data_IF_349151480778
#
_entry.id   IF_349151480778
#
_cell.length_a   1.000
_cell.length_b   1.000
_cell.length_c   1.000
_cell.angle_alpha   90.00
_cell.angle_beta   90.00
_cell.angle_gamma   90.00
#
_symmetry.space_group_name_H-M   'P 1'
#
loop_
_entity.id
_entity.type
_entity.pdbx_description
1 polymer ?
#
# COMPACT_ATOMS: atom_id res chain seq x y z
N UNK A 1 15.60 9.08 -26.94
CA UNK A 1 14.44 9.29 -25.86
C UNK A 1 13.86 9.23 -24.70
N UNK A 2 14.54 10.17 -23.69
CA UNK A 2 14.53 10.07 -22.28
C UNK A 2 12.79 10.19 -22.33
N UNK A 3 12.32 8.85 -21.85
CA UNK A 3 11.43 9.48 -21.00
C UNK A 3 11.52 9.35 -19.73
N UNK A 4 11.48 10.96 -19.26
CA UNK A 4 11.30 11.19 -18.17
C UNK A 4 10.59 10.11 -17.28
N UNK A 5 11.10 9.12 -16.00
CA UNK A 5 10.35 8.33 -15.34
C UNK A 5 9.50 8.82 -14.86
N UNK A 6 7.96 8.80 -14.63
CA UNK A 6 7.10 9.55 -14.12
C UNK A 6 7.10 8.95 -13.12
N UNK A 7 6.77 9.91 -11.50
CA UNK A 7 7.48 9.41 -10.18
C UNK A 7 5.36 9.37 -9.92
N UNK A 8 4.57 8.85 -9.50
CA UNK A 8 3.60 8.96 -8.94
C UNK A 8 3.23 8.63 -7.24
N UNK A 9 2.90 9.50 -7.04
CA UNK A 9 2.49 8.94 -5.39
C UNK A 9 0.97 9.16 -5.15
N UNK A 10 0.53 8.61 -4.22
CA UNK A 10 -0.75 7.53 -4.11
C UNK A 10 -0.68 7.25 -2.80
N UNK A 11 -1.49 7.88 -1.93
CA UNK A 11 -1.78 7.84 -0.40
C UNK A 11 -2.81 6.96 -0.23
N UNK A 12 -2.78 5.63 0.07
CA UNK A 12 -4.49 4.92 0.50
C UNK A 12 -4.87 5.30 1.89
N UNK A 13 -3.80 5.25 3.07
CA UNK A 13 -4.15 5.91 4.69
C UNK A 13 -3.28 7.01 4.91
N UNK A 14 -4.00 7.68 5.67
CA UNK A 14 -2.70 8.84 5.91
C UNK A 14 -3.27 9.38 7.78
N UNK A 15 -4.47 8.34 8.38
CA UNK A 15 -4.46 8.58 9.88
C UNK A 15 -2.99 8.01 10.13
N UNK A 16 -3.05 8.10 11.69
CA UNK A 16 -1.93 7.51 12.64
C UNK A 16 -2.53 6.65 13.17
N UNK A 17 -2.50 5.98 14.26
CA UNK A 17 -2.74 4.98 15.10
C UNK A 17 -3.93 4.07 14.75
N UNK A 18 -5.15 4.88 14.77
CA UNK A 18 -6.62 4.43 14.53
C UNK A 18 -7.05 4.95 13.31
N UNK A 19 -7.81 3.61 12.77
CA UNK A 19 -8.78 4.23 11.77
C UNK A 19 -9.50 4.99 12.09
N UNK A 20 -9.84 6.03 11.38
CA UNK A 20 -11.35 7.18 11.29
C UNK A 20 -12.32 6.98 10.44
N UNK A 21 -13.33 6.34 10.72
CA UNK A 21 -14.77 5.93 9.45
C UNK A 21 -15.45 7.27 10.05
N UNK A 22 -15.93 7.35 9.03
CA UNK A 22 -17.33 8.21 9.22
C UNK A 22 -17.31 9.45 8.25
N UNK A 23 -18.18 9.91 8.16
CA UNK A 23 -18.15 11.16 7.24
C UNK A 23 -17.90 12.46 7.33
N UNK A 24 -17.46 12.78 8.92
CA UNK A 24 -16.57 13.81 9.82
C UNK A 24 -15.20 13.48 9.05
N UNK A 25 -14.60 12.14 8.33
CA UNK A 25 -13.48 12.06 7.71
C UNK A 25 -13.37 12.23 6.36
N UNK A 26 -14.12 11.89 5.52
CA UNK A 26 -14.17 11.84 3.72
C UNK A 26 -13.38 12.87 3.28
N UNK A 27 -13.24 13.67 4.12
CA UNK A 27 -12.07 15.18 3.22
C UNK A 27 -10.53 14.01 2.97
N UNK A 28 -10.14 13.32 3.72
CA UNK A 28 -9.05 13.25 3.39
C UNK A 28 -8.47 11.44 3.71
N UNK A 29 -9.75 10.36 4.18
CA UNK A 29 -10.15 9.06 4.54
C UNK A 29 -10.17 8.80 5.78
N UNK A 30 -10.45 7.61 6.03
CA UNK A 30 -10.45 6.92 7.59
C UNK A 30 -9.10 5.92 7.74
N UNK A 31 -8.44 5.55 6.63
CA UNK A 31 -7.59 4.42 6.55
C UNK A 31 -5.85 4.65 7.10
N UNK A 32 -5.67 3.83 8.03
CA UNK A 32 -4.09 3.78 8.57
C UNK A 32 -2.69 3.98 7.32
N UNK A 33 -1.81 4.12 7.63
CA UNK A 33 -0.46 4.68 6.83
C UNK A 33 -1.11 3.14 5.55
N UNK A 34 -0.51 3.85 4.04
CA UNK A 34 -0.44 2.70 3.35
C UNK A 34 0.14 4.30 1.63
N UNK A 35 1.37 3.95 1.57
CA UNK A 35 1.77 4.97 0.26
C UNK A 35 1.76 4.03 -0.89
N UNK A 36 1.31 4.10 -2.17
CA UNK A 36 1.60 3.40 -3.37
C UNK A 36 2.59 4.50 -3.98
N UNK A 37 3.97 3.82 -4.33
CA UNK A 37 4.72 4.98 -4.96
C UNK A 37 5.11 4.10 -6.56
N UNK A 38 4.66 5.06 -7.85
CA UNK A 38 5.15 4.47 -9.12
C UNK A 38 6.45 5.23 -9.63
N UNK A 39 7.13 4.48 -9.80
CA UNK A 39 8.20 5.01 -10.57
C UNK A 39 9.15 4.31 -11.83
N UNK A 40 9.12 4.27 -12.87
CA UNK A 40 8.65 3.97 -14.44
C UNK A 40 7.78 2.48 -14.30
N UNK A 41 8.54 1.78 -14.40
CA UNK A 41 7.32 0.25 -14.28
C UNK A 41 7.33 -0.58 -12.53
N UNK A 42 8.32 0.53 -11.62
CA UNK A 42 8.47 -0.34 -10.54
C UNK A 42 7.19 0.39 -9.55
N UNK A 43 6.42 -1.20 -8.83
CA UNK A 43 5.35 -0.67 -7.76
C UNK A 43 5.85 -0.44 -6.41
N UNK A 44 6.17 0.79 -5.59
CA UNK A 44 6.83 0.23 -4.36
C UNK A 44 5.29 0.61 -3.12
N UNK A 45 5.44 -0.12 -2.30
CA UNK A 45 4.37 0.32 -1.07
C UNK A 45 4.95 -0.01 0.23
N UNK A 46 4.64 1.64 0.26
CA UNK A 46 4.86 1.43 1.95
C UNK A 46 4.14 1.56 3.09
N UNK A 47 3.93 0.79 3.68
CA UNK A 47 3.72 0.45 5.24
C UNK A 47 2.29 -0.40 4.80
N UNK A 48 2.03 -1.19 5.38
CA UNK A 48 0.66 -2.32 5.08
C UNK A 48 -0.11 -2.21 6.40
N UNK A 49 -0.58 -0.81 6.47
CA UNK A 49 -2.12 0.07 7.11
C UNK A 49 -2.95 -0.83 6.47
N UNK A 50 -4.52 -0.28 7.61
CA UNK A 50 -5.98 -0.46 6.73
C UNK A 50 -5.89 -0.05 5.51
N UNK A 51 -5.44 0.86 4.84
CA UNK A 51 -5.32 1.77 3.62
C UNK A 51 -4.99 0.49 2.32
N UNK A 52 -4.10 -0.55 3.12
CA UNK A 52 -3.66 -1.53 1.57
C UNK A 52 -4.70 -2.35 1.36
N UNK A 53 -5.49 -2.99 1.94
CA UNK A 53 -6.32 -2.93 1.38
C UNK A 53 -7.45 -2.76 0.01
N UNK A 54 -7.44 -1.73 0.49
CA UNK A 54 -7.80 -0.57 -0.80
C UNK A 54 -7.24 -0.62 -2.27
N UNK A 55 -5.77 -0.57 -1.54
CA UNK A 55 -4.78 -0.84 -2.73
C UNK A 55 -4.75 -2.01 -3.53
N UNK A 56 -4.54 -3.36 -2.63
CA UNK A 56 -4.98 -4.57 -3.63
C UNK A 56 -6.29 -4.60 -4.03
N UNK A 57 -7.27 -4.28 -3.99
CA UNK A 57 -8.88 -4.16 -4.31
C UNK A 57 -8.30 -3.63 -6.24
N UNK A 58 -7.81 -2.44 -5.98
CA UNK A 58 -7.07 -1.59 -7.07
C UNK A 58 -6.04 -2.12 -8.27
N UNK A 59 -4.92 -3.02 -7.70
CA UNK A 59 -3.71 -3.63 -8.32
C UNK A 59 -4.45 -5.33 -8.64
N UNK A 60 -5.16 -6.03 -8.06
CA UNK A 60 -5.92 -6.49 -8.59
C UNK A 60 -6.86 -6.62 -10.44
N UNK A 61 -7.21 -5.54 -10.42
CA UNK A 61 -7.84 -5.06 -11.73
C UNK A 61 -6.72 -4.89 -12.79
N UNK A 62 -5.13 -4.81 -12.38
CA UNK A 62 -4.83 -4.78 -13.39
C UNK A 62 -3.56 -6.34 -14.02
N UNK A 63 -3.97 -6.86 -13.25
CA UNK A 63 -3.37 -8.43 -13.36
C UNK A 63 -2.63 -9.24 -12.54
N UNK A 64 -1.44 -9.37 -12.99
CA UNK A 64 -0.03 -9.85 -12.36
C UNK A 64 0.76 -8.72 -11.68
N UNK A 65 1.00 -8.77 -9.99
CA UNK A 65 1.14 -7.88 -9.86
C UNK A 65 2.97 -8.40 -9.11
N UNK A 66 3.75 -7.17 -9.82
CA UNK A 66 5.07 -7.34 -8.59
C UNK A 66 5.16 -5.67 -8.11
N UNK A 67 5.60 -6.31 -6.81
CA UNK A 67 5.25 -5.06 -5.90
C UNK A 67 6.82 -5.35 -4.72
N UNK A 68 7.66 -3.80 -4.39
CA UNK A 68 8.35 -4.01 -3.12
C UNK A 68 7.61 -3.77 -2.09
N UNK A 69 7.15 -4.63 -1.02
CA UNK A 69 6.29 -3.65 0.75
C UNK A 69 7.56 -3.47 1.38
N UNK A 70 7.71 -1.93 1.83
CA UNK A 70 8.08 -1.73 3.02
C UNK A 70 7.70 -1.34 4.05
N UNK A 71 8.08 -1.84 5.25
CA UNK A 71 7.75 -1.66 6.71
C UNK A 71 8.55 -0.53 7.38
N UNK A 72 7.88 1.18 7.50
CA UNK A 72 8.48 1.84 8.27
C UNK A 72 8.97 1.08 9.85
N UNK A 73 7.93 0.44 10.60
CA UNK A 73 7.65 -0.11 12.02
C UNK A 73 6.68 -1.04 11.83
N UNK A 74 6.65 -1.90 13.08
CA UNK A 74 5.72 -2.83 13.77
C UNK A 74 4.61 -2.70 14.51
N UNK A 75 4.40 -1.08 14.45
CA UNK A 75 2.99 -1.09 15.00
C UNK A 75 1.76 -1.62 14.29
N UNK A 76 0.90 -2.11 14.81
CA UNK A 76 -0.59 -2.39 14.38
C UNK A 76 -0.99 -1.49 13.50
N UNK A 77 -0.89 -0.20 13.31
CA UNK A 77 -1.40 0.58 12.24
C UNK A 77 -1.28 0.66 10.97
N UNK A 78 0.49 0.05 10.93
CA UNK A 78 1.62 -0.47 9.59
C UNK A 78 1.47 -1.75 9.26
N UNK A 79 0.94 -2.67 9.90
CA UNK A 79 0.90 -3.96 9.70
C UNK A 79 -0.36 -4.79 9.75
N UNK A 80 -1.79 -3.95 10.00
CA UNK A 80 -3.16 -4.69 10.65
C UNK A 80 -3.26 -5.07 8.70
N UNK A 81 -3.03 -3.99 7.86
CA UNK A 81 -3.83 -4.27 6.74
C UNK A 81 -3.45 -5.41 5.58
N UNK A 82 -2.74 -6.07 6.14
CA UNK A 82 -2.07 -7.46 5.34
C UNK A 82 -2.28 -8.13 5.47
N UNK A 83 -3.09 -9.31 6.11
CA UNK A 83 -3.70 -10.22 6.13
C UNK A 83 -5.16 -9.68 4.91
N UNK A 84 -5.49 -8.73 4.80
CA UNK A 84 -6.70 -8.49 4.07
C UNK A 84 -6.10 -7.90 2.42
N UNK A 85 -4.80 -8.05 2.60
CA UNK A 85 -4.50 -7.63 1.02
C UNK A 85 -4.06 -9.05 0.06
N UNK A 86 -5.28 -8.96 -0.59
CA UNK A 86 -5.84 -10.70 -1.52
C UNK A 86 -4.58 -10.81 -2.60
N UNK A 87 -3.72 -9.48 -2.86
CA UNK A 87 -2.40 -9.67 -3.63
C UNK A 87 -1.57 -10.92 -3.24
N UNK A 88 -1.35 -10.99 -1.84
CA UNK A 88 -0.12 -11.63 -1.15
C UNK A 88 -0.57 -13.35 -1.06
N UNK A 89 -1.73 -13.10 -1.37
CA UNK A 89 -2.24 -14.80 -1.07
C UNK A 89 -2.47 -15.73 -3.14
N UNK A 90 -2.21 -14.58 -3.78
CA UNK A 90 -1.98 -15.48 -5.24
C UNK A 90 -0.48 -15.59 -5.35
N UNK A 91 -0.22 -17.01 -5.64
CA UNK A 91 0.94 -17.29 -6.00
C UNK A 91 1.58 -16.70 -7.55
N UNK A 92 0.32 -16.17 -8.60
CA UNK A 92 0.68 -15.65 -9.71
C UNK A 92 1.64 -14.30 -9.38
N UNK A 93 1.12 -13.81 -8.31
CA UNK A 93 1.72 -12.28 -7.87
C UNK A 93 3.68 -12.97 -7.48
N UNK A 94 3.74 -11.29 -7.68
CA UNK A 94 5.76 -11.42 -6.82
C UNK A 94 5.61 -10.10 -5.99
N UNK A 95 5.22 -10.38 -4.48
CA UNK A 95 5.74 -9.21 -3.47
C UNK A 95 6.88 -9.30 -3.26
N UNK A 96 8.02 -8.56 -2.98
CA UNK A 96 9.42 -8.67 -2.80
C UNK A 96 10.08 -8.00 -1.39
N UNK A 97 10.94 -7.79 -1.43
CA UNK A 97 11.49 -6.73 -0.32
C UNK A 97 10.69 -6.38 1.15
N UNK A 98 9.78 -7.55 1.70
CA UNK A 98 9.31 -7.46 2.79
C UNK A 98 9.98 -7.17 3.92
N UNK A 99 10.53 -5.89 3.89
CA UNK A 99 11.33 -4.91 4.92
C UNK A 99 11.31 -4.18 5.75
N UNK A 100 11.36 -3.93 6.82
CA UNK A 100 11.25 -3.21 7.55
C UNK A 100 12.09 -3.30 9.50
N UNK A 101 12.42 -2.20 10.15
CA UNK A 101 13.30 -2.62 11.21
C UNK A 101 12.56 -3.62 12.34
N UNK A 102 13.37 -4.83 12.35
CA UNK A 102 13.92 -5.65 13.10
C UNK A 102 14.91 -4.80 14.06
#
# INVERSE_FOLDING_TARGET
MNKEAKLTVKFWGVRGSIPCPGLAYQRYGGNTPCVEIICGDKTLIFDAGTGLRALGQELIKKGKIEADIFFSHAHLDHIIGFPFFAPAFNPKNNLKNLVGCL
#
